data_IF_922974412095
#
_entry.id   IF_922974412095
#
_cell.length_a   1.000
_cell.length_b   1.000
_cell.length_c   1.000
_cell.angle_alpha   90.00
_cell.angle_beta   90.00
_cell.angle_gamma   90.00
#
_symmetry.space_group_name_H-M   'P 1'
#
loop_
_entity.id
_entity.type
_entity.pdbx_description
1 polymer ?
#
# COMPACT_ATOMS: atom_id res chain seq x y z
N UNK A 1 -31.78 7.52 -42.10
CA UNK A 1 -30.31 8.10 -41.52
C UNK A 1 -29.83 8.44 -40.34
N UNK A 2 -30.46 9.74 -40.04
CA UNK A 2 -30.56 10.51 -38.60
C UNK A 2 -30.65 9.67 -37.31
N UNK A 3 -31.40 9.11 -37.49
CA UNK A 3 -32.15 7.82 -36.56
C UNK A 3 -30.60 6.77 -36.08
N UNK A 4 -29.96 6.59 -37.19
CA UNK A 4 -29.12 4.89 -37.20
C UNK A 4 -28.12 5.76 -36.59
N UNK A 5 -27.66 7.26 -36.82
CA UNK A 5 -26.88 7.73 -36.60
C UNK A 5 -26.24 8.51 -34.74
N UNK A 6 -27.78 8.70 -34.86
CA UNK A 6 -27.99 9.11 -33.30
C UNK A 6 -27.51 8.01 -32.39
N UNK A 7 -28.66 6.82 -32.34
CA UNK A 7 -28.08 5.25 -32.03
C UNK A 7 -26.74 5.15 -31.90
N UNK A 8 -25.82 4.80 -32.91
CA UNK A 8 -24.58 4.76 -33.20
C UNK A 8 -23.79 5.96 -31.97
N UNK A 9 -24.09 7.42 -31.98
CA UNK A 9 -23.47 7.96 -31.04
C UNK A 9 -23.88 7.61 -29.98
N UNK A 10 -25.00 7.64 -29.32
CA UNK A 10 -25.10 6.73 -27.87
C UNK A 10 -24.58 5.83 -27.76
N UNK A 11 -24.29 4.73 -28.35
CA UNK A 11 -23.68 3.64 -28.54
C UNK A 11 -22.51 3.84 -27.76
N UNK A 12 -22.01 4.65 -28.60
CA UNK A 12 -19.86 4.43 -28.95
C UNK A 12 -19.63 5.64 -27.44
N UNK A 13 -20.98 6.60 -26.99
CA UNK A 13 -20.63 7.71 -25.83
C UNK A 13 -20.74 6.48 -24.70
N UNK A 14 -21.87 5.54 -24.85
CA UNK A 14 -21.98 4.74 -23.30
C UNK A 14 -20.45 3.51 -23.41
N UNK A 15 -20.19 3.39 -24.38
CA UNK A 15 -19.09 2.15 -24.23
C UNK A 15 -17.53 3.41 -24.10
N UNK A 16 -17.95 4.25 -24.37
CA UNK A 16 -15.96 5.26 -24.00
C UNK A 16 -16.74 5.79 -22.52
N UNK A 17 -17.88 6.13 -21.93
CA UNK A 17 -17.76 6.40 -20.31
C UNK A 17 -17.38 4.80 -19.77
N UNK A 18 -17.92 3.93 -20.45
CA UNK A 18 -17.97 2.46 -19.62
C UNK A 18 -16.43 2.27 -19.26
N UNK A 19 -15.25 2.45 -20.32
CA UNK A 19 -14.47 2.44 -21.22
C UNK A 19 -13.55 3.51 -20.22
N UNK A 20 -13.81 5.16 -20.00
CA UNK A 20 -12.99 5.85 -18.63
C UNK A 20 -13.16 5.63 -17.79
N UNK A 21 -14.68 4.80 -17.24
CA UNK A 21 -14.52 4.26 -16.09
C UNK A 21 -13.94 3.33 -15.44
N UNK A 22 -13.96 2.36 -16.67
CA UNK A 22 -12.59 0.99 -16.29
C UNK A 22 -11.55 1.53 -15.93
N UNK A 23 -10.74 2.65 -17.06
CA UNK A 23 -9.37 3.30 -16.30
C UNK A 23 -9.30 4.22 -15.61
N UNK A 24 -10.41 4.40 -14.77
CA UNK A 24 -10.28 5.25 -13.52
C UNK A 24 -10.54 4.40 -12.38
N UNK A 25 -11.22 2.43 -12.55
CA UNK A 25 -10.96 1.94 -11.83
C UNK A 25 -9.76 1.49 -11.38
N UNK A 26 -8.78 1.61 -12.63
CA UNK A 26 -7.53 1.07 -12.49
C UNK A 26 -6.35 2.12 -12.04
N UNK A 27 -7.01 3.56 -12.12
CA UNK A 27 -5.98 4.36 -11.18
C UNK A 27 -4.95 3.92 -10.74
N UNK A 28 -3.57 4.05 -10.66
CA UNK A 28 -2.87 4.07 -10.30
C UNK A 28 -2.35 5.31 -9.49
N UNK A 29 -1.92 5.57 -8.17
CA UNK A 29 -1.83 7.15 -8.18
C UNK A 29 -0.60 7.27 -8.76
N UNK A 30 -0.76 8.80 -9.15
CA UNK A 30 0.17 9.11 -10.19
C UNK A 30 1.38 9.43 -8.82
N UNK A 31 2.82 8.40 -9.10
CA UNK A 31 3.77 8.53 -8.47
C UNK A 31 5.15 9.06 -8.88
N UNK A 32 5.47 10.40 -7.99
CA UNK A 32 6.79 11.20 -9.10
C UNK A 32 7.97 9.39 -9.34
N UNK A 33 9.09 10.23 -9.99
CA UNK A 33 10.24 9.02 -10.36
C UNK A 33 10.87 8.59 -8.62
N UNK A 34 10.97 9.24 -7.85
CA UNK A 34 11.47 8.79 -6.12
C UNK A 34 10.62 7.64 -5.75
N UNK A 35 9.43 8.33 -5.52
CA UNK A 35 8.24 7.58 -4.97
C UNK A 35 8.01 6.04 -6.11
N UNK A 36 8.61 6.18 -7.38
CA UNK A 36 7.85 4.83 -7.74
C UNK A 36 9.05 4.12 -7.76
N UNK A 37 10.48 4.47 -7.88
CA UNK A 37 11.60 3.78 -7.37
C UNK A 37 11.67 2.92 -5.85
N UNK A 38 11.12 3.68 -4.95
CA UNK A 38 11.11 3.18 -3.56
C UNK A 38 9.65 2.17 -4.10
N UNK A 39 8.78 2.27 -4.49
CA UNK A 39 7.69 0.91 -4.00
C UNK A 39 7.99 -0.12 -5.11
N UNK A 40 9.28 0.00 -6.09
CA UNK A 40 10.19 -1.10 -7.22
C UNK A 40 11.40 -1.82 -5.92
N UNK A 41 11.81 -0.32 -5.13
CA UNK A 41 12.36 -1.42 -4.03
C UNK A 41 11.88 -2.18 -3.28
N UNK A 42 10.90 -1.64 -2.86
CA UNK A 42 9.90 -2.25 -1.49
C UNK A 42 9.61 -3.97 -2.58
N UNK A 43 8.97 -3.98 -3.71
CA UNK A 43 8.83 -5.07 -4.62
C UNK A 43 10.15 -6.21 -4.17
N UNK A 44 11.28 -5.43 -4.35
CA UNK A 44 12.73 -5.78 -4.49
C UNK A 44 12.94 -6.93 -3.21
N UNK A 45 12.87 -5.78 -2.49
CA UNK A 45 13.13 -6.95 -0.70
C UNK A 45 12.19 -7.83 -0.20
N UNK A 46 11.02 -7.43 -0.86
CA UNK A 46 9.91 -8.85 -0.63
C UNK A 46 10.27 -9.86 -1.41
N UNK A 47 10.78 -9.52 -2.70
CA UNK A 47 10.64 -10.64 -3.31
C UNK A 47 12.10 -11.75 -2.97
N UNK A 48 13.09 -10.61 -2.64
CA UNK A 48 14.23 -11.30 -2.08
C UNK A 48 14.67 -12.10 -0.84
N UNK A 49 13.04 -11.41 -0.40
CA UNK A 49 12.68 -12.38 0.91
C UNK A 49 12.02 -13.67 0.72
N UNK A 50 11.68 -13.95 -0.08
CA UNK A 50 10.63 -15.12 -0.88
C UNK A 50 11.81 -16.15 -1.56
N UNK A 51 12.50 -15.52 -2.64
CA UNK A 51 13.66 -16.16 -2.82
C UNK A 51 14.65 -16.83 -2.06
N UNK A 52 14.99 -16.02 -0.77
CA UNK A 52 15.82 -16.25 0.28
C UNK A 52 15.63 -18.04 0.66
N UNK A 53 14.22 -18.42 0.80
CA UNK A 53 13.05 -19.64 1.50
C UNK A 53 13.02 -20.38 0.28
N UNK A 54 13.48 -20.09 -1.01
CA UNK A 54 12.92 -21.15 -2.15
C UNK A 54 11.48 -21.44 -2.55
N UNK A 55 10.74 -20.30 -2.12
CA UNK A 55 9.27 -20.14 -2.45
C UNK A 55 9.50 -19.04 -3.48
N UNK A 56 8.89 -19.39 -4.96
CA UNK A 56 8.70 -18.28 -5.67
C UNK A 56 7.77 -17.38 -5.52
N UNK A 57 8.60 -15.61 -5.46
CA UNK A 57 7.63 -14.54 -5.17
C UNK A 57 6.54 -14.21 -6.28
N UNK A 58 5.14 -14.02 -5.72
CA UNK A 58 3.89 -13.88 -6.79
C UNK A 58 3.16 -12.98 -6.47
N UNK A 59 3.67 -11.95 -7.23
CA UNK A 59 3.19 -10.49 -7.22
C UNK A 59 1.71 -10.15 -6.74
N UNK A 60 0.70 -10.00 -6.06
CA UNK A 60 -0.67 -9.98 -6.30
C UNK A 60 -1.07 -8.58 -5.98
N UNK A 61 -1.40 -7.64 -6.90
CA UNK A 61 -1.75 -6.39 -6.70
C UNK A 61 -2.90 -6.68 -6.54
N UNK A 62 -3.82 -5.74 -5.57
CA UNK A 62 -4.88 -5.11 -5.33
C UNK A 62 -4.37 -4.24 -5.97
N UNK A 63 -5.81 -3.02 -6.23
CA UNK A 63 -5.79 -1.63 -6.46
C UNK A 63 -6.22 -1.33 -5.33
N UNK A 64 -5.55 -0.36 -4.62
CA UNK A 64 -5.91 0.81 -3.83
C UNK A 64 -7.36 0.50 -3.59
N UNK A 65 -8.08 0.80 -5.13
CA UNK A 65 -9.50 1.24 -4.76
C UNK A 65 -10.42 -0.32 -4.29
N UNK A 66 -9.62 -1.36 -4.50
CA UNK A 66 -9.88 -2.78 -3.79
C UNK A 66 -10.36 -2.66 -2.78
N UNK A 67 -9.81 -1.88 -1.57
CA UNK A 67 -9.83 -1.87 0.24
C UNK A 67 -10.70 -0.87 -0.01
N UNK A 68 -10.94 0.33 -0.54
CA UNK A 68 -11.29 1.66 -0.71
C UNK A 68 -12.69 1.69 0.25
N UNK A 69 -13.36 0.57 0.21
CA UNK A 69 -14.80 0.05 0.81
C UNK A 69 -14.25 0.09 2.37
N UNK A 70 -13.16 -0.10 3.12
CA UNK A 70 -12.73 -0.18 4.31
C UNK A 70 -12.97 1.76 5.16
N UNK A 71 -13.47 1.60 5.38
CA UNK A 71 -13.53 3.19 5.91
C UNK A 71 -11.93 3.76 7.07
N UNK A 72 -11.29 4.93 6.20
CA UNK A 72 -10.22 5.21 6.80
C UNK A 72 -8.95 4.06 7.12
N UNK A 73 -9.34 3.14 5.89
CA UNK A 73 -8.01 2.27 5.77
C UNK A 73 -6.59 3.13 5.76
N UNK A 74 -6.71 4.03 5.00
CA UNK A 74 -5.26 4.65 5.28
C UNK A 74 -5.08 4.92 6.69
N UNK A 75 -5.66 5.32 7.38
CA UNK A 75 -5.46 5.61 8.95
C UNK A 75 -5.50 4.85 9.61
N UNK A 76 -6.07 3.78 9.82
CA UNK A 76 -6.42 2.34 10.19
C UNK A 76 -5.13 1.80 9.56
N UNK A 77 -4.33 1.73 8.62
CA UNK A 77 -3.23 0.95 8.39
C UNK A 77 -2.16 1.67 9.04
N UNK A 78 -1.84 3.19 9.08
CA UNK A 78 -1.07 3.99 9.87
C UNK A 78 -1.11 3.75 11.15
N UNK A 79 -2.19 3.67 11.61
CA UNK A 79 -2.32 3.48 13.13
C UNK A 79 -1.71 2.04 13.67
N UNK A 80 -2.21 1.18 12.86
CA UNK A 80 -1.68 -0.53 13.03
C UNK A 80 -0.24 -0.77 13.04
N UNK A 81 0.37 0.32 12.31
CA UNK A 81 2.03 0.78 12.85
C UNK A 81 2.41 1.36 13.65
N UNK A 82 1.69 1.73 14.56
CA UNK A 82 2.12 2.62 15.96
C UNK A 82 1.61 2.17 16.93
N UNK A 83 0.64 1.49 17.44
CA UNK A 83 -0.57 1.33 18.35
C UNK A 83 -0.16 -0.67 18.79
N UNK A 84 0.73 -1.50 18.10
CA UNK A 84 0.15 -2.93 18.56
C UNK A 84 1.25 -2.77 20.03
N UNK A 85 1.06 -2.33 21.10
CA UNK A 85 0.96 -2.92 22.77
C UNK A 85 2.08 -3.49 22.99
N UNK A 86 3.37 -3.27 22.58
CA UNK A 86 4.37 -4.47 22.72
C UNK A 86 4.85 -5.37 22.03
N UNK A 87 4.45 -5.69 20.33
CA UNK A 87 5.00 -6.76 19.69
C UNK A 87 5.03 -5.47 18.31
N UNK A 88 6.48 -5.53 18.29
CA UNK A 88 6.43 -4.30 16.96
C UNK A 88 6.81 -5.00 15.65
N UNK A 89 6.44 -6.08 15.20
CA UNK A 89 7.17 -6.39 14.34
C UNK A 89 6.04 -6.48 12.84
N UNK A 90 5.77 -5.31 12.50
CA UNK A 90 4.64 -5.21 11.42
C UNK A 90 5.00 -3.72 11.08
N UNK A 91 6.56 -3.58 11.04
CA UNK A 91 6.66 -2.07 9.96
C UNK A 91 7.99 -2.25 9.20
N UNK A 92 8.70 -2.44 8.01
CA UNK A 92 9.73 -2.60 7.34
C UNK A 92 9.80 -1.56 6.81
N UNK A 93 11.20 -0.86 7.90
CA UNK A 93 11.75 -0.17 6.94
C UNK A 93 12.67 -0.27 5.40
N UNK A 94 11.99 1.12 4.83
CA UNK A 94 12.89 0.57 3.61
C UNK A 94 14.00 1.79 2.96
N UNK A 95 13.79 2.83 3.26
CA UNK A 95 15.11 3.74 3.41
C UNK A 95 14.83 5.29 3.61
N UNK A 96 15.57 5.97 3.68
CA UNK A 96 16.07 7.15 4.43
C UNK A 96 16.74 7.68 3.52
N UNK A 97 15.66 8.71 2.65
CA UNK A 97 16.21 10.13 1.57
C UNK A 97 17.05 11.43 2.62
N UNK A 98 17.99 11.27 2.24
CA UNK A 98 19.08 12.55 3.24
C UNK A 98 18.33 13.94 2.80
N UNK A 99 17.99 14.80 3.48
CA UNK A 99 17.40 15.61 2.60
C UNK A 99 18.30 16.65 1.61
N UNK A 100 17.47 17.02 0.68
CA UNK A 100 18.14 17.27 -1.02
C UNK A 100 18.35 18.75 -0.24
N UNK A 101 18.92 19.75 0.50
CA UNK A 101 19.65 20.75 0.48
C UNK A 101 18.66 21.87 1.48
N UNK A 102 17.64 21.53 1.91
CA UNK A 102 16.80 21.89 3.16
C UNK A 102 17.20 21.70 4.29
N UNK A 103 16.77 21.82 5.55
CA UNK A 103 17.72 22.10 6.83
C UNK A 103 16.15 21.31 7.19
N UNK A 104 15.79 20.19 7.12
CA UNK A 104 14.73 19.91 8.39
C UNK A 104 14.24 18.47 8.55
N UNK A 105 13.96 18.36 6.86
CA UNK A 105 12.79 17.87 6.25
C UNK A 105 13.67 16.25 5.64
N UNK A 106 13.35 14.82 6.58
CA UNK A 106 13.92 14.09 6.31
C UNK A 106 12.57 13.24 5.79
N UNK A 107 13.16 12.28 4.20
CA UNK A 107 11.97 11.10 3.92
C UNK A 107 12.20 10.37 4.10
N UNK A 108 11.25 9.54 4.78
CA UNK A 108 11.27 8.27 5.41
C UNK A 108 10.32 7.27 4.67
N UNK A 109 11.05 6.25 4.06
CA UNK A 109 10.28 5.27 3.18
C UNK A 109 10.13 3.71 3.97
N UNK A 110 8.84 3.59 4.35
CA UNK A 110 8.80 2.22 5.18
C UNK A 110 7.48 1.63 4.86
N UNK A 111 7.08 0.30 4.78
CA UNK A 111 5.95 -0.64 4.78
C UNK A 111 5.47 -0.91 5.89
N UNK A 112 4.17 -1.01 5.97
CA UNK A 112 3.63 -1.46 6.98
C UNK A 112 2.46 -3.05 6.28
N UNK A 113 3.05 -4.09 7.61
CA UNK A 113 2.46 -5.36 7.12
C UNK A 113 1.37 -5.49 7.63
N UNK A 114 0.30 -5.89 7.12
CA UNK A 114 -1.38 -6.41 7.69
C UNK A 114 -0.85 -7.70 7.75
N UNK A 115 -0.87 -8.71 8.58
CA UNK A 115 -0.76 -9.96 8.52
C UNK A 115 -2.39 -10.42 8.25
N UNK A 116 -2.07 -12.10 7.75
CA UNK A 116 -3.51 -12.64 7.79
C UNK A 116 -4.40 -12.93 9.22
N UNK A 117 -3.60 -13.00 10.28
CA UNK A 117 -4.38 -13.09 11.85
C UNK A 117 -4.87 -12.09 11.97
N UNK A 118 -4.16 -10.52 11.48
CA UNK A 118 -4.64 -9.42 12.00
C UNK A 118 -6.42 -9.05 11.87
N UNK A 119 -7.03 -8.28 12.45
CA UNK A 119 -8.12 -8.11 12.39
C UNK A 119 -8.64 -7.35 11.18
N UNK A 120 -7.57 -6.36 10.68
CA UNK A 120 -7.74 -5.60 9.33
C UNK A 120 -7.85 -6.88 8.03
N UNK A 121 -7.08 -7.58 8.34
CA UNK A 121 -6.95 -8.67 7.25
C UNK A 121 -7.96 -9.28 6.91
N UNK A 122 -8.91 -9.61 7.68
CA UNK A 122 -10.72 -9.83 7.64
C UNK A 122 -11.67 -9.09 6.58
N UNK A 123 -11.36 -7.61 7.20
CA UNK A 123 -12.24 -6.57 6.85
C UNK A 123 -11.33 -6.19 5.09
N UNK A 124 -9.84 -6.09 5.07
CA UNK A 124 -9.48 -5.94 3.84
C UNK A 124 -9.98 -7.49 3.20
N UNK A 125 -10.37 -8.71 3.39
CA UNK A 125 -10.78 -9.34 2.54
C UNK A 125 -9.25 -10.23 1.96
N UNK A 126 -8.03 -10.66 3.10
CA UNK A 126 -7.14 -11.13 3.04
C UNK A 126 -7.35 -12.48 3.86
N UNK A 127 -8.64 -12.63 4.14
CA UNK A 127 -8.37 -14.40 5.12
C UNK A 127 -9.91 -14.67 3.96
N UNK A 128 -9.23 -15.55 3.15
CA UNK A 128 -10.29 -16.54 1.91
C UNK A 128 -10.42 -17.53 2.67
N UNK A 129 -11.92 -17.81 3.07
CA UNK A 129 -12.66 -18.95 3.60
C UNK A 129 -12.41 -20.19 1.94
N UNK A 130 -11.70 -21.07 2.92
CA UNK A 130 -11.94 -22.74 1.43
C UNK A 130 -10.68 -22.22 0.94
N UNK A 131 -9.35 -23.02 1.91
CA UNK A 131 -8.47 -23.31 1.80
C UNK A 131 -7.11 -22.89 0.58
N UNK A 132 -7.55 -21.68 0.58
CA UNK A 132 -6.16 -20.80 -0.49
C UNK A 132 -5.39 -20.25 0.44
N UNK A 133 -4.38 -20.10 0.22
CA UNK A 133 -3.45 -19.49 1.36
C UNK A 133 -3.88 -17.58 1.57
N UNK A 134 -3.80 -17.81 3.20
CA UNK A 134 -3.85 -16.44 3.54
C UNK A 134 -2.64 -15.41 3.02
N UNK A 135 -3.39 -14.33 2.93
CA UNK A 135 -2.84 -12.93 2.16
C UNK A 135 -2.28 -12.29 3.05
N UNK A 136 -1.12 -11.79 3.07
CA UNK A 136 -0.54 -10.39 3.64
C UNK A 136 -0.24 -9.32 2.78
N UNK A 137 -0.80 -8.03 3.44
CA UNK A 137 -0.81 -6.82 2.46
C UNK A 137 0.53 -5.95 3.25
N UNK A 138 1.08 -5.32 2.03
CA UNK A 138 2.07 -4.57 2.73
C UNK A 138 1.93 -2.80 2.41
N UNK A 139 1.41 -1.90 3.32
CA UNK A 139 1.08 -0.43 2.97
C UNK A 139 2.76 -0.24 2.92
N UNK A 140 2.75 0.87 1.25
CA UNK A 140 4.12 1.08 1.35
C UNK A 140 3.51 2.81 1.25
N UNK A 141 4.65 3.53 2.89
CA UNK A 141 4.47 4.88 2.99
C UNK A 141 5.98 5.51 2.60
N UNK A 142 5.74 7.20 2.89
CA UNK A 142 6.58 7.98 2.57
C UNK A 142 5.59 9.04 3.74
N UNK A 143 6.77 9.39 4.42
CA UNK A 143 7.08 10.29 5.69
C UNK A 143 7.83 11.29 5.10
N UNK A 144 7.05 12.49 5.45
CA UNK A 144 7.69 14.17 4.91
C UNK A 144 7.86 14.80 6.26
N UNK A 145 8.13 14.01 7.24
CA UNK A 145 8.33 14.72 9.00
C UNK A 145 7.47 15.11 8.94
N UNK A 146 6.08 15.55 8.34
CA UNK A 146 4.96 16.47 8.85
C UNK A 146 3.95 15.50 8.66
N UNK A 147 4.05 14.84 7.69
CA UNK A 147 2.29 13.71 6.61
C UNK A 147 3.19 12.48 6.44
N UNK A 148 2.59 11.47 6.69
CA UNK A 148 2.59 10.44 5.89
C UNK A 148 1.71 10.12 4.76
N UNK A 149 2.05 9.93 3.58
CA UNK A 149 1.65 9.87 2.63
C UNK A 149 1.64 7.82 2.17
N UNK A 150 0.39 7.66 1.93
CA UNK A 150 0.30 6.26 1.43
C UNK A 150 0.79 5.82 0.10
N UNK A 151 1.82 5.47 -0.52
CA UNK A 151 2.32 4.71 -1.97
C UNK A 151 1.64 4.61 -2.76
N UNK A 152 1.60 3.02 -2.06
CA UNK A 152 0.74 1.46 -2.61
C UNK A 152 0.22 0.47 -1.45
N UNK A 153 -0.51 -0.14 -1.55
CA UNK A 153 -0.54 -1.09 -0.98
C UNK A 153 -0.77 -2.17 -1.90
N UNK A 154 0.33 -3.11 -1.75
CA UNK A 154 0.62 -5.08 -2.15
C UNK A 154 0.35 -5.55 -1.31
N UNK A 155 -0.38 -6.91 -2.13
CA UNK A 155 -0.39 -8.06 -1.52
C UNK A 155 0.73 -9.37 -1.89
N UNK A 156 0.45 -10.35 -0.76
CA UNK A 156 1.80 -11.50 -1.12
C UNK A 156 0.87 -12.73 -0.27
N UNK A 157 0.81 -13.94 -1.23
CA UNK A 157 0.84 -15.28 -0.11
C UNK A 157 1.89 -15.15 1.04
N UNK A 158 1.10 -15.42 1.91
CA UNK A 158 1.24 -15.32 3.29
C UNK A 158 2.35 -16.83 3.66
N UNK A 159 3.27 -16.80 3.46
CA UNK A 159 4.47 -17.60 3.73
C UNK A 159 5.09 -18.08 5.35
N UNK A 160 4.76 -18.81 5.75
CA UNK A 160 5.19 -18.83 7.65
C UNK A 160 6.74 -19.12 7.61
N UNK A 161 7.59 -19.06 6.61
CA UNK A 161 9.16 -19.31 6.19
C UNK A 161 9.78 -18.25 6.37
N UNK A 162 9.07 -17.27 5.59
CA UNK A 162 9.35 -15.56 4.94
C UNK A 162 9.25 -14.59 6.21
N UNK A 163 10.34 -14.60 6.49
CA UNK A 163 10.63 -13.49 7.53
C UNK A 163 11.28 -12.34 6.68
N UNK A 164 10.34 -11.49 6.87
CA UNK A 164 11.10 -9.66 6.52
C UNK A 164 11.66 -9.48 7.83
N UNK A 165 12.57 -8.36 7.43
CA UNK A 165 12.89 -7.82 9.05
C UNK A 165 12.37 -6.47 9.27
N UNK A 166 11.95 -6.70 10.64
CA UNK A 166 10.91 -5.26 10.91
C UNK A 166 11.26 -4.65 12.17
N UNK A 167 11.12 -3.17 11.99
CA UNK A 167 11.53 -2.13 12.95
C UNK A 167 10.38 -1.15 12.98
N UNK A 168 10.79 -0.79 14.45
CA UNK A 168 10.23 0.31 14.72
C UNK A 168 9.85 1.44 13.51
N UNK A 169 9.09 2.01 13.56
CA UNK A 169 8.80 3.68 12.78
C UNK A 169 9.35 4.26 13.47
N UNK A 170 8.84 4.53 15.07
CA UNK A 170 9.65 5.89 15.94
C UNK A 170 11.18 5.42 15.57
N UNK A 171 11.64 4.41 15.38
CA UNK A 171 12.77 4.39 15.71
C UNK A 171 13.71 5.47 14.28
N UNK A 172 12.96 5.73 13.44
CA UNK A 172 13.30 6.59 12.01
C UNK A 172 12.71 8.01 12.45
N UNK A 173 11.44 8.27 13.07
CA UNK A 173 10.35 9.17 13.23
C UNK A 173 9.98 9.41 14.36
N UNK A 174 10.39 10.93 15.17
CA UNK A 174 9.55 10.96 16.67
C UNK A 174 7.96 10.95 16.44
N UNK A 175 7.23 10.26 17.63
CA UNK A 175 6.17 9.98 17.67
C UNK A 175 5.31 11.33 17.45
N UNK A 176 5.83 12.57 18.05
CA UNK A 176 5.02 13.44 18.22
C UNK A 176 5.38 14.34 16.88
N UNK A 177 5.86 14.17 16.28
CA UNK A 177 5.66 14.14 14.56
C UNK A 177 4.89 14.13 13.84
N UNK A 178 3.57 13.03 14.78
CA UNK A 178 2.22 12.17 13.94
C UNK A 178 0.98 12.80 14.52
N UNK A 179 1.33 13.25 15.65
CA UNK A 179 -0.15 13.82 16.89
C UNK A 179 -0.47 15.14 16.09
N UNK A 180 0.16 15.84 15.26
CA UNK A 180 -0.18 16.73 14.35
C UNK A 180 -0.88 16.51 13.33
N UNK A 181 -0.89 15.56 12.74
CA UNK A 181 -1.92 15.02 11.67
C UNK A 181 -3.25 14.56 12.10
N UNK A 182 -3.72 14.50 13.73
CA UNK A 182 -5.13 14.41 13.67
C UNK A 182 -5.47 16.41 14.09
N UNK A 183 -6.43 16.77 13.29
CA UNK A 183 -7.07 17.64 13.35
C UNK A 183 -6.50 18.71 11.91
N UNK A 184 -7.69 18.32 11.38
CA UNK A 184 -8.09 19.43 10.47
C UNK A 184 -9.34 18.76 9.88
#
# INVERSE_FOLDING_TARGET
>A
MLIIARRLFCLILGASMLAALGLAAYSTPNLDADETAMVNKARSIFRDAHNKVGIPYELHSPELSTFNSVSRLHERLHWMAEQNHGRTENIIHLEVADPVWDIGNRHVYYASRVRSDDKLAEEMGLKVANLQPHKDAFAIWKNTGTQAKLLAIDTHPFHPEVHYRLEKLANYIPYEQFRRLEFI
#
